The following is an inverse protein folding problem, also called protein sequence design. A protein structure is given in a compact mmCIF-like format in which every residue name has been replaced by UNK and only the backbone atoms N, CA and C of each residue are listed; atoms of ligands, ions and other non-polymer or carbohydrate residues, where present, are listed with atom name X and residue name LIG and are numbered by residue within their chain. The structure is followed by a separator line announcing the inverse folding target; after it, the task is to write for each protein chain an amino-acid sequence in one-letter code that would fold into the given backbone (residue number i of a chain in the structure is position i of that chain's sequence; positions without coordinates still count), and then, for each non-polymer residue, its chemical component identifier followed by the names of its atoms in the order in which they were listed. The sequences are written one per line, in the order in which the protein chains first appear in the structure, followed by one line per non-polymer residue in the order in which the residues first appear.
data_IF_338417855784
#
_entry.id   IF_338417855784
#
_cell.length_a   1.000
_cell.length_b   1.000
_cell.length_c   1.000
_cell.angle_alpha   90.00
_cell.angle_beta   90.00
_cell.angle_gamma   90.00
#
_symmetry.space_group_name_H-M   'P 1'
#
loop_
_entity.id
_entity.type
_entity.pdbx_description
1 polymer ?
#
# COMPACT_ATOMS: atom_id res chain seq x y z
N UNK A 1 77.66 -14.89 72.26
CA UNK A 1 76.46 -15.36 71.19
C UNK A 1 76.45 -14.27 70.31
N UNK A 2 76.56 -14.52 69.25
CA UNK A 2 75.99 -13.30 68.09
C UNK A 2 74.99 -13.86 67.31
N UNK A 3 73.32 -13.72 67.24
CA UNK A 3 72.17 -13.55 66.83
C UNK A 3 72.29 -13.31 65.63
N UNK A 4 72.68 -13.86 64.47
CA UNK A 4 72.23 -13.77 63.12
C UNK A 4 71.10 -14.14 62.35
N UNK A 5 70.32 -12.72 62.35
CA UNK A 5 69.02 -12.89 61.68
C UNK A 5 69.25 -13.24 60.08
N UNK A 6 68.15 -14.18 59.51
CA UNK A 6 68.27 -13.64 58.63
C UNK A 6 67.28 -13.33 57.53
N UNK A 7 68.25 -12.37 56.67
CA UNK A 7 67.19 -11.22 55.99
C UNK A 7 66.77 -11.80 54.44
N UNK A 8 65.12 -12.79 54.72
CA UNK A 8 64.87 -12.63 53.08
C UNK A 8 64.78 -11.78 52.20
N UNK A 9 65.59 -11.64 51.81
CA UNK A 9 65.59 -11.08 50.31
C UNK A 9 65.23 -11.11 49.49
N UNK A 10 65.28 -12.16 48.83
CA UNK A 10 64.13 -13.22 47.72
C UNK A 10 62.96 -13.22 48.39
N UNK A 11 62.06 -12.79 48.99
CA UNK A 11 60.67 -13.08 49.22
C UNK A 11 59.75 -11.53 48.71
N UNK A 12 60.70 -10.32 48.64
CA UNK A 12 60.16 -9.04 48.46
C UNK A 12 60.44 -8.65 47.02
N UNK A 13 61.25 -9.20 46.32
CA UNK A 13 61.37 -8.88 45.14
C UNK A 13 60.11 -9.68 44.39
N UNK A 14 60.13 -11.13 44.43
CA UNK A 14 58.38 -11.97 44.19
C UNK A 14 56.98 -11.00 44.38
N UNK A 15 57.26 -10.43 45.70
CA UNK A 15 55.92 -9.67 46.17
C UNK A 15 55.54 -8.83 45.73
N UNK A 16 56.68 -7.87 45.02
CA UNK A 16 56.30 -7.12 43.91
C UNK A 16 55.78 -7.26 42.86
N UNK A 17 56.63 -8.12 42.22
CA UNK A 17 56.46 -8.33 40.56
C UNK A 17 54.98 -8.64 40.61
N UNK A 18 54.68 -9.74 41.94
CA UNK A 18 52.85 -9.95 41.88
C UNK A 18 52.13 -8.95 41.76
N UNK A 19 52.59 -7.84 42.67
CA UNK A 19 51.83 -6.53 42.84
C UNK A 19 52.02 -5.32 41.65
N UNK A 20 53.07 -5.20 40.83
CA UNK A 20 52.90 -4.91 39.50
C UNK A 20 52.29 -5.97 38.34
N UNK A 21 52.04 -6.63 38.37
CA UNK A 21 51.34 -7.83 37.25
C UNK A 21 49.74 -7.52 37.63
N UNK A 22 49.11 -7.59 38.98
CA UNK A 22 47.99 -7.10 39.36
C UNK A 22 47.40 -5.54 39.09
N UNK A 23 48.39 -4.79 39.35
CA UNK A 23 48.07 -3.32 38.90
C UNK A 23 47.67 -3.04 37.38
N UNK A 24 48.79 -3.58 36.62
CA UNK A 24 48.97 -3.36 35.22
C UNK A 24 47.75 -4.63 34.79
N UNK A 25 47.08 -5.53 35.46
CA UNK A 25 45.85 -6.35 34.69
C UNK A 25 44.75 -5.27 35.59
N UNK A 26 44.76 -4.49 36.46
CA UNK A 26 43.63 -3.48 37.35
C UNK A 26 43.30 -2.42 36.31
N UNK A 27 44.63 -2.16 35.73
CA UNK A 27 44.59 -1.25 34.68
C UNK A 27 44.06 -0.77 33.15
N UNK A 28 44.13 -2.35 32.85
CA UNK A 28 43.55 -2.90 31.88
C UNK A 28 41.90 -3.13 32.05
N UNK A 29 41.96 -3.53 33.16
CA UNK A 29 40.20 -3.75 33.54
C UNK A 29 39.69 -2.79 33.52
N UNK A 30 40.41 -1.67 34.20
CA UNK A 30 39.37 -0.49 34.07
C UNK A 30 39.50 0.53 33.04
N UNK A 31 40.29 0.14 31.60
CA UNK A 31 40.60 1.06 30.69
C UNK A 31 39.16 -0.16 29.62
N UNK A 32 39.10 -1.04 29.36
CA UNK A 32 37.92 -1.80 28.87
C UNK A 32 36.59 -1.62 29.51
N UNK A 33 36.51 -1.12 30.56
CA UNK A 33 35.22 -0.59 31.42
C UNK A 33 35.25 0.77 31.10
N UNK A 34 36.12 1.56 30.97
CA UNK A 34 35.94 2.50 30.19
C UNK A 34 35.75 3.15 28.98
N UNK A 35 36.01 1.92 28.24
CA UNK A 35 35.79 1.82 26.72
C UNK A 35 34.12 1.28 26.66
N UNK A 36 34.04 -0.01 27.35
CA UNK A 36 32.40 -0.16 26.91
C UNK A 36 31.76 0.45 27.32
N UNK A 37 31.93 1.39 28.47
CA UNK A 37 30.88 2.16 29.02
C UNK A 37 30.50 3.54 27.94
N UNK A 38 31.76 4.06 27.60
CA UNK A 38 31.38 5.10 26.14
C UNK A 38 30.62 4.38 24.85
N UNK A 39 31.07 3.23 24.68
CA UNK A 39 30.58 2.51 23.76
C UNK A 39 29.06 2.32 23.85
N UNK A 40 28.39 2.19 24.97
CA UNK A 40 26.89 2.50 25.21
C UNK A 40 26.73 3.67 25.39
N UNK A 41 27.10 4.24 25.63
CA UNK A 41 26.83 5.81 25.94
C UNK A 41 26.47 6.31 24.65
N UNK A 42 27.62 6.17 23.21
CA UNK A 42 27.55 6.34 22.01
C UNK A 42 25.90 5.70 21.69
N UNK A 43 26.13 4.18 22.20
CA UNK A 43 24.78 3.60 21.48
C UNK A 43 23.25 4.06 21.91
N UNK A 44 23.55 4.53 23.78
CA UNK A 44 22.59 5.35 23.93
C UNK A 44 21.97 6.53 23.02
N UNK A 45 22.42 7.47 23.02
CA UNK A 45 22.18 8.84 22.35
C UNK A 45 21.87 8.28 20.97
N UNK A 46 22.74 7.53 20.01
CA UNK A 46 21.81 7.57 18.92
C UNK A 46 20.95 6.57 18.87
N UNK A 47 20.11 5.67 19.93
CA UNK A 47 19.02 5.24 20.06
C UNK A 47 17.99 6.11 20.36
N UNK A 48 18.65 7.22 20.97
CA UNK A 48 17.15 8.18 21.98
C UNK A 48 17.13 9.08 20.21
N UNK A 49 18.15 9.19 19.80
CA UNK A 49 17.67 10.25 18.36
C UNK A 49 16.79 9.51 17.53
N UNK A 50 17.31 8.37 17.35
CA UNK A 50 16.01 7.45 16.12
C UNK A 50 15.15 7.57 16.49
N UNK A 51 14.48 7.07 18.18
CA UNK A 51 13.26 6.73 18.59
C UNK A 51 12.69 8.39 18.79
N UNK A 52 13.40 9.76 19.12
CA UNK A 52 12.98 10.72 18.84
C UNK A 52 12.22 10.97 17.38
N UNK A 53 12.88 10.56 16.68
CA UNK A 53 12.65 11.30 15.50
C UNK A 53 11.60 10.01 14.73
N UNK A 54 11.58 8.71 14.73
CA UNK A 54 10.31 7.63 15.27
C UNK A 54 8.99 8.20 15.42
N UNK A 55 9.12 8.89 16.76
CA UNK A 55 7.79 8.95 17.43
C UNK A 55 7.31 10.45 16.82
N UNK A 56 7.90 11.44 16.15
CA UNK A 56 7.64 12.18 15.63
C UNK A 56 6.46 12.05 14.13
N UNK A 57 6.60 10.62 13.92
CA UNK A 57 6.29 10.25 12.75
C UNK A 57 3.96 9.91 12.87
N UNK A 58 4.07 9.79 12.08
CA UNK A 58 2.63 9.27 11.90
C UNK A 58 2.20 8.36 11.93
N UNK A 59 1.92 8.64 13.82
CA UNK A 59 1.76 6.71 14.19
C UNK A 59 0.26 6.29 13.92
N UNK A 60 -0.61 6.64 13.77
CA UNK A 60 -1.89 6.33 13.87
C UNK A 60 -2.35 5.18 13.27
N UNK A 61 -1.80 4.36 12.81
CA UNK A 61 -1.87 3.06 12.55
C UNK A 61 -1.26 1.71 13.72
N UNK A 62 -1.14 1.97 14.53
CA UNK A 62 -0.39 1.19 15.83
C UNK A 62 -1.15 1.36 16.80
N UNK A 63 -1.13 0.79 17.62
CA UNK A 63 -2.12 0.36 18.37
C UNK A 63 -1.51 1.12 19.93
N UNK A 64 -2.48 2.27 20.37
CA UNK A 64 -2.17 2.77 21.26
C UNK A 64 -1.39 2.65 22.72
N UNK A 65 -1.48 2.00 23.11
CA UNK A 65 -0.86 0.99 24.09
C UNK A 65 0.63 0.65 23.92
N UNK A 66 0.97 0.18 22.16
CA UNK A 66 2.22 -0.10 22.19
C UNK A 66 3.09 1.23 21.93
N UNK A 67 2.62 2.20 21.67
CA UNK A 67 3.06 3.48 21.10
C UNK A 67 3.29 4.14 22.48
N UNK A 68 2.71 4.06 23.55
CA UNK A 68 2.49 4.37 24.85
C UNK A 68 3.62 4.02 25.56
N UNK A 69 4.04 2.34 25.53
CA UNK A 69 5.12 1.38 26.16
C UNK A 69 5.97 2.01 25.51
N UNK A 70 6.69 2.05 24.07
CA UNK A 70 7.96 3.01 23.11
C UNK A 70 8.16 4.53 24.24
N UNK A 71 7.41 5.04 24.32
CA UNK A 71 7.04 6.21 24.88
C UNK A 71 8.38 6.47 26.05
N UNK A 72 7.25 5.49 26.82
CA UNK A 72 7.74 4.80 28.36
C UNK A 72 9.33 4.36 28.34
N UNK A 73 9.22 3.87 27.60
CA UNK A 73 10.78 2.98 27.03
C UNK A 73 11.67 3.78 26.52
N UNK A 74 11.69 5.00 26.20
CA UNK A 74 12.77 5.93 25.43
C UNK A 74 12.49 6.81 26.67
N UNK A 75 11.66 7.49 27.76
CA UNK A 75 12.24 8.07 28.88
C UNK A 75 12.74 7.03 30.04
N UNK A 76 12.75 6.30 30.24
CA UNK A 76 13.08 5.32 30.71
C UNK A 76 15.10 5.04 30.37
N UNK A 77 15.31 5.42 29.09
CA UNK A 77 16.51 5.32 28.29
C UNK A 77 17.26 6.40 28.63
N UNK A 78 16.56 7.96 28.89
CA UNK A 78 16.46 8.96 29.23
C UNK A 78 17.10 8.94 30.60
N UNK A 79 16.44 8.51 31.21
CA UNK A 79 16.61 8.98 33.04
C UNK A 79 17.72 7.96 33.56
N UNK A 80 18.16 6.53 32.80
CA UNK A 80 19.11 5.75 32.75
C UNK A 80 20.40 6.37 33.52
N UNK A 81 20.90 5.93 34.56
CA UNK A 81 22.34 6.23 34.71
C UNK A 81 23.43 6.26 34.03
N UNK A 82 24.17 7.18 33.78
CA UNK A 82 25.34 7.02 33.04
C UNK A 82 26.72 6.11 33.15
N UNK A 83 26.35 5.55 34.64
CA UNK A 83 27.50 4.75 34.78
C UNK A 83 27.34 3.41 34.78
N UNK A 84 26.48 3.20 35.02
CA UNK A 84 25.39 2.02 34.71
C UNK A 84 25.35 1.14 33.12
N UNK A 85 26.42 0.69 32.40
CA UNK A 85 26.33 0.11 31.01
C UNK A 85 25.66 -0.89 31.18
N UNK A 86 25.62 -1.94 31.80
CA UNK A 86 24.29 -2.78 31.75
C UNK A 86 22.75 -2.61 31.59
N UNK A 87 22.80 -1.09 32.87
CA UNK A 87 21.29 -0.75 32.89
C UNK A 87 21.16 -0.16 31.59
N UNK A 88 21.91 0.85 30.68
CA UNK A 88 22.26 1.21 29.79
C UNK A 88 21.86 0.35 28.33
N UNK A 89 22.64 -0.75 28.37
CA UNK A 89 22.41 -1.58 27.53
C UNK A 89 21.05 -1.99 27.22
N UNK A 90 20.64 -2.72 28.27
CA UNK A 90 18.94 -3.14 28.59
C UNK A 90 18.10 -2.06 28.34
N UNK A 91 18.19 -0.65 28.33
CA UNK A 91 17.20 0.31 28.41
C UNK A 91 17.09 0.22 26.96
N UNK A 92 18.64 0.57 25.83
CA UNK A 92 18.77 0.55 24.36
C UNK A 92 17.92 -0.48 23.81
N UNK A 93 18.36 -2.00 24.11
CA UNK A 93 17.61 -2.98 23.85
C UNK A 93 15.98 -3.03 23.67
N UNK A 94 15.26 -2.59 24.84
CA UNK A 94 13.90 -1.64 25.25
C UNK A 94 13.32 -1.17 24.13
N UNK A 95 13.90 -0.14 23.82
CA UNK A 95 13.81 1.04 22.88
C UNK A 95 14.00 0.30 21.53
N UNK A 96 14.74 -0.40 21.23
CA UNK A 96 15.13 -0.80 19.79
C UNK A 96 13.90 -1.86 19.45
N UNK A 97 13.43 -2.62 20.52
CA UNK A 97 12.17 -3.78 20.76
C UNK A 97 11.13 -3.23 20.13
N UNK A 98 10.81 -2.35 21.18
CA UNK A 98 9.26 -1.08 21.05
C UNK A 98 9.32 -0.63 19.29
N UNK A 99 10.64 0.01 19.07
CA UNK A 99 10.30 0.61 17.30
C UNK A 99 10.03 -0.87 16.58
N UNK A 100 10.71 -1.43 17.10
CA UNK A 100 10.66 -2.88 15.78
C UNK A 100 9.28 -3.45 16.37
N UNK A 101 8.42 -3.73 17.33
CA UNK A 101 7.41 -3.57 17.89
C UNK A 101 6.12 -2.68 17.41
N UNK A 102 6.47 -1.75 17.16
CA UNK A 102 5.58 -0.80 16.21
C UNK A 102 5.69 -0.65 14.71
N UNK A 103 6.97 -0.65 14.48
CA UNK A 103 7.19 -1.06 13.00
C UNK A 103 6.93 -0.08 12.09
N UNK A 104 7.43 -0.05 10.85
CA UNK A 104 7.25 1.24 9.87
C UNK A 104 6.17 0.44 8.88
N UNK A 105 4.69 0.49 8.34
CA UNK A 105 4.33 0.10 7.21
C UNK A 105 5.08 0.36 6.09
N UNK A 106 5.20 -0.23 5.04
CA UNK A 106 5.43 -0.65 3.94
C UNK A 106 4.93 0.75 2.65
N UNK A 107 6.08 1.98 2.70
CA UNK A 107 5.53 2.94 1.67
C UNK A 107 6.45 2.24 0.59
N UNK A 108 6.18 3.21 -0.82
CA UNK A 108 7.23 3.47 -2.02
C UNK A 108 7.28 4.78 -2.31
N UNK A 109 8.44 5.21 -2.81
CA UNK A 109 8.74 6.31 -3.29
C UNK A 109 7.99 6.34 -4.54
N UNK A 110 7.70 7.53 -5.28
CA UNK A 110 7.34 7.92 -6.30
C UNK A 110 7.99 8.49 -7.48
N UNK A 111 8.34 7.96 -8.48
CA UNK A 111 8.70 8.56 -9.68
C UNK A 111 8.30 8.84 -10.66
N UNK A 112 8.05 9.77 -10.83
CA UNK A 112 6.99 11.36 -11.87
C UNK A 112 7.36 11.58 -12.64
N UNK A 113 6.59 11.27 -13.99
CA UNK A 113 6.93 12.13 -15.66
C UNK A 113 6.39 12.82 -15.68
N UNK A 114 6.43 13.99 -15.89
CA UNK A 114 5.72 15.25 -16.44
C UNK A 114 5.75 15.31 -17.77
N UNK A 115 4.84 15.95 -18.45
CA UNK A 115 4.33 15.98 -19.68
C UNK A 115 5.28 16.69 -20.59
N UNK A 116 6.92 17.03 -20.36
CA UNK A 116 8.07 17.38 -20.36
C UNK A 116 8.84 16.03 -20.78
N UNK A 117 8.46 15.11 -20.67
CA UNK A 117 9.06 13.65 -19.98
C UNK A 117 10.17 13.66 -19.76
N UNK A 118 10.17 14.84 -17.99
CA UNK A 118 11.20 15.14 -17.22
C UNK A 118 10.52 14.23 -15.94
N UNK A 119 11.67 13.30 -15.15
CA UNK A 119 11.29 12.78 -13.87
C UNK A 119 11.57 13.28 -12.82
N UNK A 120 10.58 13.29 -11.91
CA UNK A 120 10.22 13.83 -10.61
C UNK A 120 10.50 12.90 -9.44
N UNK A 121 11.16 12.98 -8.18
CA UNK A 121 11.00 12.19 -7.20
C UNK A 121 10.17 12.32 -6.35
N UNK A 122 9.26 11.40 -5.29
CA UNK A 122 8.91 12.37 -4.40
C UNK A 122 8.53 11.12 -3.42
N UNK A 123 8.52 11.46 -2.04
CA UNK A 123 8.47 10.54 -0.96
C UNK A 123 7.29 9.54 -1.02
N UNK A 124 6.35 9.64 -1.52
CA UNK A 124 5.51 8.78 -1.53
C UNK A 124 4.65 9.61 -2.72
N UNK A 125 3.21 8.47 -2.51
CA UNK A 125 1.90 8.96 -3.40
C UNK A 125 1.31 9.97 -3.19
N UNK A 126 1.25 10.55 -1.48
CA UNK A 126 0.31 11.65 -1.17
C UNK A 126 0.97 13.12 -1.67
N UNK A 127 2.68 13.13 -1.31
CA UNK A 127 2.78 14.30 -1.94
C UNK A 127 2.81 14.46 -3.42
N UNK A 128 2.62 13.10 -3.93
CA UNK A 128 2.37 13.72 -5.97
C UNK A 128 1.17 14.71 -6.00
N UNK A 129 0.29 14.10 -5.01
CA UNK A 129 -1.35 14.94 -5.21
C UNK A 129 -0.58 16.61 -4.48
N UNK A 130 0.06 16.97 -3.76
CA UNK A 130 0.15 18.30 -3.76
C UNK A 130 1.07 18.80 -4.44
N UNK A 131 1.84 18.43 -5.69
CA UNK A 131 2.40 18.84 -6.94
C UNK A 131 1.80 19.74 -7.42
N UNK A 132 1.93 20.22 -8.04
CA UNK A 132 1.25 21.58 -9.37
C UNK A 132 2.53 21.18 -10.98
N UNK A 133 2.99 20.15 -10.59
CA UNK A 133 3.47 19.65 -12.28
C UNK A 133 2.75 19.28 -12.88
N UNK A 134 2.67 19.10 -14.09
CA UNK A 134 2.08 18.76 -15.29
C UNK A 134 2.35 17.22 -15.80
N UNK A 135 1.74 16.60 -14.42
CA UNK A 135 2.48 14.90 -14.02
C UNK A 135 1.68 14.27 -14.90
N UNK A 136 2.65 13.08 -16.09
CA UNK A 136 1.60 12.60 -17.05
C UNK A 136 1.47 10.70 -16.41
N UNK A 137 2.45 10.76 -16.16
CA UNK A 137 2.27 9.07 -15.26
C UNK A 137 3.10 9.10 -14.00
N UNK A 138 2.91 8.37 -12.94
CA UNK A 138 3.83 8.08 -12.18
C UNK A 138 3.84 6.39 -11.85
N UNK A 139 5.51 5.95 -10.72
CA UNK A 139 5.60 4.81 -11.15
C UNK A 139 6.07 4.35 -9.45
N UNK A 140 5.85 3.53 -8.81
CA UNK A 140 6.48 3.42 -7.68
C UNK A 140 7.67 3.02 -7.71
N UNK A 141 8.82 3.61 -6.94
CA UNK A 141 10.22 3.11 -6.83
C UNK A 141 10.18 2.32 -5.67
N UNK A 142 11.52 2.96 -4.78
CA UNK A 142 11.86 2.13 -3.68
C UNK A 142 11.01 2.25 -2.38
N UNK A 143 10.80 0.54 -2.54
CA UNK A 143 10.14 0.08 -0.86
C UNK A 143 10.79 0.55 0.46
N UNK A 144 10.19 0.71 1.43
CA UNK A 144 10.76 1.25 2.63
C UNK A 144 9.41 1.10 3.75
N UNK A 145 9.65 0.67 4.91
CA UNK A 145 8.86 -0.42 5.92
C UNK A 145 9.83 -1.34 6.31
N UNK A 146 8.57 -2.20 7.25
CA UNK A 146 9.52 -3.25 8.01
C UNK A 146 7.81 -4.45 8.24
N UNK A 147 6.69 -3.83 7.27
CA UNK A 147 5.19 -4.67 7.49
C UNK A 147 4.50 -4.10 6.60
N UNK A 148 3.52 -5.00 5.69
CA UNK A 148 2.20 -5.05 5.34
C UNK A 148 1.17 -4.56 6.55
N UNK A 149 0.32 -3.27 6.07
CA UNK A 149 -0.33 -3.28 7.03
C UNK A 149 -1.62 -3.75 6.41
N UNK A 150 -3.21 -4.14 6.96
CA UNK A 150 -4.21 -4.49 7.48
C UNK A 150 -4.73 -3.92 5.68
N UNK A 151 -5.12 -3.00 5.63
CA UNK A 151 -5.54 -2.52 4.13
C UNK A 151 -4.45 -2.66 2.96
N UNK A 152 -3.07 -3.47 3.06
CA UNK A 152 -2.85 -3.64 1.94
C UNK A 152 -2.22 -5.16 2.10
N UNK A 153 -2.91 -5.56 2.92
CA UNK A 153 -3.45 -7.41 3.13
C UNK A 153 -4.69 -7.79 3.05
N UNK A 154 -5.52 -6.49 2.61
CA UNK A 154 -6.95 -6.83 2.66
C UNK A 154 -6.91 -6.70 0.91
N UNK A 155 -6.34 -5.55 0.36
CA UNK A 155 -6.30 -5.29 -1.34
C UNK A 155 -5.34 -7.00 -1.99
N UNK A 156 -5.16 -7.27 -1.27
CA UNK A 156 -4.53 -8.87 -1.85
C UNK A 156 -6.03 -9.92 -1.50
N UNK A 157 -6.29 -9.94 -0.57
CA UNK A 157 -7.65 -10.54 -0.69
C UNK A 157 -9.03 -10.35 -1.23
N UNK A 158 -8.85 -9.18 -1.95
CA UNK A 158 -9.84 -8.61 -2.82
C UNK A 158 -9.65 -9.40 -4.03
N UNK A 159 -8.46 -9.05 -4.22
CA UNK A 159 -7.66 -10.10 -5.77
C UNK A 159 -7.80 -8.56 -6.37
N UNK A 160 -7.71 -7.22 -6.16
CA UNK A 160 -6.86 -6.18 -6.39
C UNK A 160 -5.36 -6.50 -6.72
N UNK A 161 -4.30 -7.13 -6.61
CA UNK A 161 -2.92 -7.22 -6.30
C UNK A 161 -2.78 -9.42 -6.14
N UNK A 162 -2.05 -9.74 -7.15
CA UNK A 162 -1.75 -11.08 -6.87
C UNK A 162 -0.97 -11.37 -5.51
N UNK A 163 -0.16 -11.05 -5.58
CA UNK A 163 1.31 -10.84 -4.39
C UNK A 163 0.91 -9.57 -3.29
N UNK A 164 1.97 -9.16 -2.41
CA UNK A 164 2.09 -8.35 -1.39
C UNK A 164 2.79 -7.28 -1.74
N UNK A 165 4.10 -7.90 -3.14
CA UNK A 165 4.56 -6.99 -3.77
C UNK A 165 3.97 -6.20 -4.77
N UNK A 166 2.92 -6.67 -4.56
CA UNK A 166 1.94 -5.51 -5.97
C UNK A 166 1.11 -4.09 -5.48
N UNK A 167 0.86 -4.12 -4.16
CA UNK A 167 1.21 -2.94 -3.18
C UNK A 167 1.65 -1.55 -3.58
N UNK A 168 2.77 -1.95 -4.73
CA UNK A 168 3.55 -0.76 -5.61
C UNK A 168 2.77 -0.06 -6.20
N UNK A 169 2.10 -1.09 -7.13
CA UNK A 169 1.29 -0.78 -8.19
C UNK A 169 -0.05 -0.05 -7.93
N UNK A 170 -0.59 -0.68 -6.77
CA UNK A 170 -1.63 0.51 -6.34
C UNK A 170 -1.23 1.70 -5.70
N UNK A 171 -0.20 2.00 -4.91
CA UNK A 171 -0.07 3.20 -4.95
C UNK A 171 0.51 4.05 -5.83
N UNK A 172 1.07 3.63 -7.19
CA UNK A 172 1.51 4.48 -8.27
C UNK A 172 0.10 4.41 -8.94
N UNK A 173 -1.02 3.98 -8.89
CA UNK A 173 -2.54 4.47 -9.00
C UNK A 173 -2.81 5.30 -8.29
N UNK A 174 -2.68 4.92 -6.69
CA UNK A 174 -3.53 6.26 -6.31
C UNK A 174 -2.60 7.42 -6.85
N UNK A 175 -0.86 7.77 -6.63
CA UNK A 175 -0.66 8.94 -7.65
C UNK A 175 -0.93 9.33 -8.48
N UNK A 176 -1.76 8.23 -9.55
CA UNK A 176 -2.24 9.14 -10.60
C UNK A 176 -3.69 9.03 -10.68
N UNK A 177 -4.43 8.78 -9.70
CA UNK A 177 -5.80 8.95 -10.26
C UNK A 177 -6.94 10.36 -10.92
N UNK A 178 -6.06 11.26 -10.61
CA UNK A 178 -6.00 12.65 -11.45
C UNK A 178 -5.72 12.70 -12.96
N UNK A 179 -4.83 12.07 -13.01
CA UNK A 179 -4.21 12.13 -14.38
C UNK A 179 -3.82 10.83 -14.99
N UNK A 180 -2.75 10.47 -15.77
CA UNK A 180 -2.45 8.92 -16.19
C UNK A 180 -3.52 8.36 -17.01
N UNK A 181 -3.59 6.99 -17.17
CA UNK A 181 -4.04 6.03 -17.76
C UNK A 181 -5.62 5.85 -17.36
N UNK A 182 -6.17 5.69 -15.97
CA UNK A 182 -7.09 5.46 -15.24
C UNK A 182 -8.24 6.81 -15.41
N UNK A 183 -7.63 7.96 -15.21
CA UNK A 183 -8.66 8.87 -15.20
C UNK A 183 -9.54 9.46 -15.88
N UNK A 184 -8.77 9.48 -17.14
CA UNK A 184 -9.66 9.45 -18.07
C UNK A 184 -10.84 8.71 -18.41
N UNK A 185 -11.10 7.70 -18.45
CA UNK A 185 -11.48 6.22 -18.99
C UNK A 185 -13.43 6.45 -18.36
N UNK A 186 -14.33 5.79 -19.35
CA UNK A 186 -15.50 6.51 -19.02
C UNK A 186 -15.61 5.35 -18.35
N UNK A 187 -15.52 3.86 -19.06
CA UNK A 187 -15.69 2.40 -17.82
C UNK A 187 -14.40 1.74 -18.06
N UNK A 188 -14.70 0.70 -17.19
CA UNK A 188 -13.04 -0.05 -16.70
C UNK A 188 -13.79 -1.72 -17.14
N UNK A 189 -12.78 -2.68 -17.45
CA UNK A 189 -12.61 -3.91 -17.64
C UNK A 189 -12.92 -4.08 -15.83
N UNK A 190 -13.65 -5.55 -15.86
CA UNK A 190 -13.53 -6.18 -14.44
C UNK A 190 -12.00 -5.71 -13.52
N UNK A 191 -10.91 -6.18 -14.58
CA UNK A 191 -9.47 -6.49 -13.83
C UNK A 191 -9.08 -4.79 -13.47
N UNK A 192 -9.56 -3.98 -14.26
CA UNK A 192 -9.11 -2.41 -13.83
C UNK A 192 -10.06 -2.05 -12.52
N UNK A 193 -11.02 -2.11 -12.91
CA UNK A 193 -11.83 -1.85 -11.98
C UNK A 193 -11.83 -2.79 -10.31
N UNK A 194 -11.18 -3.84 -10.42
CA UNK A 194 -10.18 -4.18 -9.17
C UNK A 194 -9.34 -3.65 -8.38
N UNK A 195 -8.51 -3.51 -9.22
CA UNK A 195 -7.17 -3.08 -9.49
C UNK A 195 -7.41 -1.14 -8.73
N UNK A 196 -8.42 -0.49 -9.01
CA UNK A 196 -8.96 1.04 -9.03
C UNK A 196 -9.65 0.69 -7.43
N UNK A 197 -10.59 -0.22 -7.15
CA UNK A 197 -10.95 -0.55 -5.98
C UNK A 197 -10.22 -0.92 -5.07
N UNK A 198 -9.04 -1.58 -5.23
CA UNK A 198 -8.06 -1.49 -4.48
C UNK A 198 -7.04 -0.29 -4.05
N UNK A 199 -6.59 0.28 -5.28
CA UNK A 199 -5.89 1.12 -5.06
C UNK A 199 -6.90 2.39 -4.01
N UNK A 200 -8.17 2.50 -4.11
CA UNK A 200 -9.01 3.11 -3.48
C UNK A 200 -8.82 2.98 -1.84
N UNK A 201 -8.70 1.92 -1.64
CA UNK A 201 -9.24 1.61 0.06
C UNK A 201 -7.08 1.33 0.64
N UNK A 202 -6.21 1.57 -0.38
CA UNK A 202 -5.24 2.55 0.14
C UNK A 202 -4.83 3.91 0.24
N UNK A 203 -5.77 4.43 -0.74
CA UNK A 203 -5.60 6.36 -0.97
C UNK A 203 -7.07 6.14 -0.45
N UNK A 204 -8.79 6.26 0.26
CA UNK A 204 -9.70 6.65 0.28
C UNK A 204 -9.83 8.02 -0.16
N UNK A 205 -9.00 9.07 0.54
CA UNK A 205 -8.88 10.31 0.85
C UNK A 205 -8.25 11.15 -0.46
N UNK A 206 -8.33 10.40 -1.49
CA UNK A 206 -7.47 10.91 -2.99
C UNK A 206 -8.72 11.78 -3.31
N UNK A 207 -8.42 13.34 -3.81
CA UNK A 207 -9.41 14.05 -4.21
C UNK A 207 -10.82 13.68 -5.55
N UNK A 208 -9.83 12.66 -6.67
CA UNK A 208 -10.88 12.17 -7.70
C UNK A 208 -11.60 10.60 -6.77
N UNK A 209 -10.87 10.48 -5.57
CA UNK A 209 -11.68 8.85 -5.20
C UNK A 209 -13.42 8.67 -5.46
N UNK A 210 -14.03 9.77 -5.41
CA UNK A 210 -15.47 9.79 -4.90
C UNK A 210 -15.82 9.25 -6.94
N UNK A 211 -15.31 9.88 -7.68
CA UNK A 211 -15.42 9.86 -8.63
C UNK A 211 -15.26 9.07 -9.69
N UNK A 212 -14.15 8.21 -9.12
CA UNK A 212 -13.81 6.94 -10.04
C UNK A 212 -14.12 5.71 -9.43
N UNK A 213 -14.40 5.35 -7.56
CA UNK A 213 -15.54 4.99 -6.94
C UNK A 213 -16.92 4.66 -7.89
N UNK A 214 -17.24 5.84 -8.32
CA UNK A 214 -18.49 5.94 -8.80
C UNK A 214 -18.61 4.86 -10.65
N UNK A 215 -17.46 5.47 -11.21
CA UNK A 215 -17.42 4.99 -12.35
C UNK A 215 -16.46 3.26 -12.03
N UNK A 216 -16.26 2.72 -11.08
CA UNK A 216 -15.89 1.55 -10.85
C UNK A 216 -17.02 1.02 -10.37
N UNK A 217 -17.91 1.24 -9.95
CA UNK A 217 -19.25 0.49 -9.06
C UNK A 217 -20.07 0.44 -10.48
N UNK A 218 -20.26 1.90 -11.34
CA UNK A 218 -20.94 0.99 -12.85
C UNK A 218 -20.41 0.75 -13.66
N UNK A 219 -19.05 0.56 -13.98
CA UNK A 219 -18.40 -1.14 -14.34
C UNK A 219 -18.60 -2.00 -14.34
N UNK A 220 -18.70 -2.37 -12.87
CA UNK A 220 -18.90 -3.68 -12.52
C UNK A 220 -20.50 -4.11 -12.05
N UNK A 221 -21.19 -3.10 -12.19
CA UNK A 221 -22.74 -3.66 -12.50
C UNK A 221 -23.17 -3.62 -13.67
N UNK A 222 -22.39 -2.79 -14.59
CA UNK A 222 -22.47 -2.90 -15.80
C UNK A 222 -22.01 -4.66 -16.20
N UNK A 223 -21.29 -5.22 -16.13
CA UNK A 223 -20.21 -6.35 -16.06
C UNK A 223 -21.19 -7.41 -15.32
N UNK A 224 -21.93 -7.43 -14.69
CA UNK A 224 -22.74 -8.13 -13.79
C UNK A 224 -24.24 -8.17 -14.76
N UNK A 225 -24.79 -6.91 -15.08
CA UNK A 225 -25.47 -7.16 -16.14
C UNK A 225 -25.28 -7.73 -17.03
N UNK A 226 -24.11 -7.41 -17.94
CA UNK A 226 -23.97 -8.42 -19.16
C UNK A 226 -24.06 -9.79 -18.54
N UNK A 227 -23.18 -10.28 -17.55
CA UNK A 227 -23.45 -11.66 -17.04
C UNK A 227 -24.56 -12.55 -17.07
N UNK A 228 -25.73 -11.55 -16.58
CA UNK A 228 -27.27 -11.85 -16.09
C UNK A 228 -28.02 -11.79 -17.65
N UNK A 229 -27.50 -11.99 -18.33
CA UNK A 229 -28.15 -11.52 -19.71
C UNK A 229 -29.28 -9.97 -19.67
N UNK A 230 -28.81 -9.20 -18.58
CA UNK A 230 -29.72 -7.75 -18.29
C UNK A 230 -28.83 -6.87 -19.29
N UNK A 231 -27.73 -7.09 -19.65
CA UNK A 231 -27.05 -5.82 -20.95
C UNK A 231 -26.72 -6.87 -21.82
N UNK A 232 -26.45 -6.01 -23.02
CA UNK A 232 -26.00 -7.34 -24.20
C UNK A 232 -25.63 -5.40 -25.77
N UNK A 233 -24.55 -6.02 -26.17
CA UNK A 233 -24.10 -4.97 -27.33
C UNK A 233 -24.97 -5.48 -28.51
N UNK A 234 -23.99 -4.91 -29.73
CA UNK A 234 -24.48 -5.53 -31.19
C UNK A 234 -24.41 -6.85 -31.61
N UNK A 235 -25.12 -7.79 -32.44
CA UNK A 235 -24.63 -8.95 -33.04
C UNK A 235 -26.05 -10.32 -31.98
N UNK A 236 -26.18 -11.15 -32.97
CA UNK A 236 -27.41 -12.21 -32.52
C UNK A 236 -27.31 -12.15 -31.54
N UNK A 237 -28.62 -12.56 -30.80
CA UNK A 237 -28.40 -12.82 -29.33
C UNK A 237 -29.79 -13.68 -28.97
N UNK A 238 -29.27 -15.17 -28.51
CA UNK A 238 -30.02 -16.29 -28.25
C UNK A 238 -31.13 -15.66 -26.87
N UNK A 239 -32.39 -15.74 -27.29
CA UNK A 239 -33.36 -15.40 -25.88
C UNK A 239 -33.54 -16.38 -24.88
N UNK A 240 -33.42 -16.13 -23.49
CA UNK A 240 -34.11 -16.90 -22.76
C UNK A 240 -32.33 -18.04 -22.36
N UNK A 241 -31.17 -18.01 -23.29
CA UNK A 241 -30.06 -18.53 -23.02
C UNK A 241 -29.17 -17.90 -22.70
N UNK A 242 -29.28 -16.57 -23.78
CA UNK A 242 -28.06 -15.55 -23.60
C UNK A 242 -28.20 -14.38 -22.75
N UNK A 243 -29.56 -13.62 -23.43
CA UNK A 243 -30.03 -12.25 -23.28
C UNK A 243 -31.75 -12.94 -22.26
N UNK A 244 -31.80 -12.62 -21.06
CA UNK A 244 -32.76 -12.88 -20.25
C UNK A 244 -34.30 -12.02 -21.11
N UNK A 245 -35.52 -12.44 -21.73
CA UNK A 245 -36.61 -11.53 -21.55
C UNK A 245 -36.80 -10.34 -20.98
N UNK A 246 -37.09 -8.93 -21.61
CA UNK A 246 -37.59 -8.17 -20.54
C UNK A 246 -37.75 -6.79 -21.61
N UNK A 247 -37.62 -5.59 -20.83
CA UNK A 247 -37.49 -4.27 -21.95
C UNK A 247 -36.45 -3.80 -21.93
N UNK A 248 -35.90 -3.59 -22.87
CA UNK A 248 -34.48 -3.44 -22.81
C UNK A 248 -34.92 -1.87 -24.12
N UNK A 249 -33.64 -1.15 -23.13
CA UNK A 249 -33.04 0.15 -23.60
C UNK A 249 -31.79 0.60 -24.18
N UNK A 250 -31.55 1.50 -25.25
CA UNK A 250 -30.37 1.98 -25.68
C UNK A 250 -30.52 3.65 -25.58
N UNK A 251 -29.94 4.07 -25.44
CA UNK A 251 -29.46 5.51 -24.77
C UNK A 251 -28.12 6.08 -25.80
N UNK A 252 -28.03 7.21 -26.10
CA UNK A 252 -26.62 7.61 -26.77
C UNK A 252 -27.03 8.34 -28.35
N UNK A 253 -25.96 8.80 -29.38
CA UNK A 253 -26.33 8.87 -30.13
C UNK A 253 -26.84 7.80 -31.15
N UNK A 254 -27.69 7.99 -31.79
CA UNK A 254 -28.33 6.70 -32.77
C UNK A 254 -28.33 6.93 -33.90
N UNK A 255 -26.88 6.34 -34.85
CA UNK A 255 -27.11 6.65 -36.07
C UNK A 255 -26.77 5.33 -37.11
N UNK A 256 -27.82 4.82 -37.80
CA UNK A 256 -28.21 4.05 -38.34
C UNK A 256 -28.25 2.57 -37.37
N UNK A 257 -29.13 2.81 -36.66
CA UNK A 257 -29.66 1.53 -35.53
C UNK A 257 -30.45 0.47 -35.69
N UNK A 258 -30.06 -0.34 -36.56
CA UNK A 258 -31.27 -1.43 -36.62
C UNK A 258 -31.16 -2.48 -35.99
N UNK A 259 -32.48 -2.91 -35.25
CA UNK A 259 -32.32 -4.19 -34.15
C UNK A 259 -33.90 -4.73 -35.03
N UNK A 260 -33.60 -6.20 -34.82
CA UNK A 260 -34.72 -7.29 -34.96
C UNK A 260 -34.85 -8.16 -34.03
N UNK A 261 -36.73 -9.08 -33.99
CA UNK A 261 -36.76 -9.53 -33.04
C UNK A 261 -37.47 -11.07 -34.22
N UNK A 262 -36.45 -12.37 -33.78
CA UNK A 262 -36.89 -13.65 -35.13
C UNK A 262 -37.97 -14.49 -34.18
N UNK A 263 -38.72 -15.80 -34.62
CA UNK A 263 -39.24 -16.78 -34.06
C UNK A 263 -37.91 -17.84 -34.49
N UNK A 264 -38.21 -18.99 -34.16
CA UNK A 264 -37.65 -19.91 -34.60
C UNK A 264 -36.52 -20.56 -35.73
N UNK A 265 -37.81 -20.00 -37.30
CA UNK A 265 -37.65 -19.97 -38.10
C UNK A 265 -36.87 -19.28 -38.55
N UNK A 266 -36.68 -18.15 -37.86
CA UNK A 266 -35.82 -16.77 -38.46
C UNK A 266 -36.55 -15.87 -38.97
N UNK A 267 -37.91 -16.04 -39.12
CA UNK A 267 -38.49 -14.73 -39.57
C UNK A 267 -38.74 -13.40 -38.89
N UNK A 268 -39.13 -12.62 -39.07
CA UNK A 268 -38.84 -11.27 -38.08
C UNK A 268 -40.40 -11.22 -37.57
N UNK A 269 -40.32 -10.95 -36.16
CA UNK A 269 -41.41 -10.62 -35.71
C UNK A 269 -41.22 -9.16 -35.45
N UNK A 270 -40.49 -7.96 -35.42
CA UNK A 270 -40.69 -7.17 -35.24
C UNK A 270 -39.19 -6.31 -35.53
N UNK A 271 -38.90 -5.24 -35.91
CA UNK A 271 -38.17 -4.95 -36.56
C UNK A 271 -37.90 -3.29 -36.31
N UNK A 272 -37.11 -2.18 -36.23
CA UNK A 272 -36.67 -0.89 -36.74
C UNK A 272 -35.45 -0.39 -36.92
N UNK A 273 -35.77 0.53 -37.82
CA UNK A 273 -34.10 1.05 -38.71
C UNK A 273 -34.39 3.17 -38.36
N UNK A 274 -33.64 3.25 -37.46
CA UNK A 274 -33.55 4.76 -36.58
C UNK A 274 -32.05 4.99 -37.02
N UNK A 275 -32.58 5.58 -38.33
CA UNK A 275 -31.47 6.48 -39.28
C UNK A 275 -31.11 7.93 -37.91
N UNK A 276 -31.73 8.29 -37.09
CA UNK A 276 -31.03 9.66 -35.79
C UNK A 276 -32.05 9.20 -34.77
N UNK A 277 -31.50 9.51 -33.79
CA UNK A 277 -31.91 9.48 -32.72
C UNK A 277 -31.35 9.15 -31.27
N UNK A 278 -31.82 9.59 -30.35
CA UNK A 278 -31.33 9.69 -29.04
C UNK A 278 -31.54 8.54 -27.81
N UNK A 279 -32.70 7.38 -28.28
CA UNK A 279 -33.13 6.66 -27.50
C UNK A 279 -33.95 5.38 -28.40
N UNK A 280 -34.10 4.08 -28.19
CA UNK A 280 -34.35 3.05 -28.37
C UNK A 280 -34.64 2.16 -27.03
N UNK A 281 -36.12 1.73 -27.38
CA UNK A 281 -36.74 0.75 -26.43
C UNK A 281 -37.51 -0.77 -27.10
N UNK A 282 -37.26 -1.52 -26.57
CA UNK A 282 -37.82 -3.06 -27.14
C UNK A 282 -37.89 -3.41 -26.43
N UNK A 283 -39.33 -4.58 -26.15
CA UNK A 283 -40.23 -5.30 -25.45
C UNK A 283 -39.46 -6.95 -25.80
N UNK A 284 -38.32 -7.13 -25.22
CA UNK A 284 -37.90 -8.87 -25.97
C UNK A 284 -39.29 -9.49 -25.04
N UNK A 285 -39.79 -10.74 -26.00
CA UNK A 285 -40.67 -11.10 -25.18
C UNK A 285 -40.17 -12.98 -24.86
N UNK A 286 -40.74 -13.55 -23.89
CA UNK A 286 -40.33 -15.43 -23.57
C UNK A 286 -40.45 -16.12 -24.56
N UNK A 287 -41.40 -16.05 -25.77
CA UNK A 287 -41.70 -16.59 -27.02
C UNK A 287 -40.55 -15.98 -28.28
N UNK A 288 -39.88 -14.69 -28.23
CA UNK A 288 -39.31 -14.69 -29.20
C UNK A 288 -37.47 -15.50 -28.73
N UNK A 289 -37.29 -15.77 -30.02
CA UNK A 289 -36.18 -17.06 -31.00
C UNK A 289 -34.90 -15.90 -30.41
N UNK A 290 -34.77 -14.77 -31.43
CA UNK A 290 -33.69 -14.30 -31.58
C UNK A 290 -33.64 -13.18 -31.29
N UNK A 291 -32.48 -12.06 -30.32
CA UNK A 291 -32.87 -10.28 -30.76
C UNK A 291 -31.43 -10.05 -31.59
N UNK A 292 -31.57 -9.52 -32.95
CA UNK A 292 -30.14 -9.06 -32.81
C UNK A 292 -29.86 -7.64 -33.33
N UNK A 293 -29.19 -6.84 -33.14
CA UNK A 293 -29.02 -5.33 -33.36
C UNK A 293 -27.54 -5.16 -34.43
N UNK A 294 -27.37 -3.96 -34.81
CA UNK A 294 -26.42 -3.25 -35.41
C UNK A 294 -26.13 -1.74 -35.16
N UNK A 295 -25.42 -1.39 -35.20
CA UNK A 295 -25.12 0.43 -34.98
C UNK A 295 -25.83 0.98 -33.64
N UNK A 296 -26.50 -0.23 -32.65
CA UNK A 296 -27.29 0.26 -31.43
C UNK A 296 -26.42 0.61 -30.34
N UNK A 297 -25.24 -0.05 -30.37
CA UNK A 297 -24.44 0.43 -29.11
C UNK A 297 -25.60 -0.83 -28.06
N UNK A 298 -25.03 -0.58 -26.67
CA UNK A 298 -25.51 -1.22 -25.76
C UNK A 298 -26.96 -1.46 -24.94
N UNK A 299 -27.63 -2.37 -25.42
CA UNK A 299 -28.70 -2.43 -25.01
C UNK A 299 -29.11 -3.07 -23.24
N UNK A 300 -29.62 -2.15 -22.27
CA UNK A 300 -30.07 -2.46 -20.99
C UNK A 300 -31.03 -2.70 -20.60
N UNK A 301 -31.56 -4.18 -19.59
CA UNK A 301 -32.62 -3.57 -18.98
C UNK A 301 -33.23 -3.10 -18.40
N UNK A 302 -34.75 -2.78 -18.28
CA UNK A 302 -34.80 -1.61 -17.24
C UNK A 302 -35.76 -1.89 -15.90
#
# INVERSE_FOLDING_TARGET
MAVVVPVTVGGIETQQREQATAREAQVRADRLANDARSDALVSRDDTLDDVREFLLTDLSYAPEDTVADLADASKDLESVSVTDTSAINSAVSRVKNGMTTVGKPYTWSMSCMDTAYQTHQFPDFRSVWASTLPLSRCESGTKSGTFYTETQRAALASGAISSLEGNGTLQSICAELGFGSYAGMESYSTSQAKELAGALTVCPDHPKAGDVRARVDNSIAEDAAVAEGRAFGEGVKRIGEVIQPGTYVTEGELDGCYWERTDAAGEIIDNNFINDGLRAEVIIRSGDYSFSSTRCGTWRKQ
#
